data_IF_479029913242
#
_entry.id   IF_479029913242
#
_cell.length_a   1.000
_cell.length_b   1.000
_cell.length_c   1.000
_cell.angle_alpha   90.00
_cell.angle_beta   90.00
_cell.angle_gamma   90.00
#
_symmetry.space_group_name_H-M   'P 1'
#
loop_
_entity.id
_entity.type
_entity.pdbx_description
1 polymer ?
#
# COMPACT_ATOMS: atom_id res chain seq x y z
N UNK A 1 -8.04 -2.36 -21.63
CA UNK A 1 -8.39 -2.41 -20.26
C UNK A 1 -10.13 -1.17 -20.11
N UNK A 2 -11.12 -1.93 -19.93
CA UNK A 2 -12.41 -0.74 -19.87
C UNK A 2 -12.89 -0.39 -18.19
N UNK A 3 -12.75 0.20 -17.72
CA UNK A 3 -13.49 0.83 -16.57
C UNK A 3 -15.09 0.86 -16.77
N UNK A 4 -15.64 0.31 -15.84
CA UNK A 4 -17.25 0.31 -15.25
C UNK A 4 -17.72 1.84 -15.81
N UNK A 5 -17.07 2.91 -14.91
CA UNK A 5 -17.09 4.15 -14.97
C UNK A 5 -16.12 5.49 -15.05
N UNK A 6 -16.22 5.91 -15.59
CA UNK A 6 -15.04 7.22 -15.59
C UNK A 6 -14.78 7.97 -14.72
N UNK A 7 -13.16 7.64 -14.09
CA UNK A 7 -12.84 8.34 -12.56
C UNK A 7 -12.53 9.61 -12.30
N UNK A 8 -12.71 10.06 -12.01
CA UNK A 8 -12.28 11.88 -11.44
C UNK A 8 -11.37 12.15 -10.78
N UNK A 9 -11.36 11.18 -9.52
CA UNK A 9 -10.34 10.95 -7.96
C UNK A 9 -9.43 10.04 -8.29
N UNK A 10 -7.88 9.97 -7.69
CA UNK A 10 -7.13 8.88 -7.71
C UNK A 10 -6.80 8.75 -6.50
N UNK A 11 -6.80 7.53 -5.88
CA UNK A 11 -6.27 7.30 -4.52
C UNK A 11 -5.57 6.19 -4.14
N UNK A 12 -4.14 6.21 -3.98
CA UNK A 12 -2.75 5.64 -4.04
C UNK A 12 -2.69 5.02 -2.27
N UNK A 13 -2.52 3.65 -2.68
CA UNK A 13 -1.56 3.07 -1.59
C UNK A 13 -0.15 3.43 -1.82
N UNK A 14 0.59 3.63 -0.37
CA UNK A 14 1.73 3.71 -0.63
C UNK A 14 2.80 2.94 -0.63
N UNK A 15 3.00 1.70 -0.01
CA UNK A 15 3.50 0.79 0.30
C UNK A 15 3.38 -0.21 -0.73
N UNK A 16 4.19 -0.74 -1.48
CA UNK A 16 4.34 -1.45 -3.52
C UNK A 16 3.60 -0.75 -4.01
N UNK A 17 2.84 0.30 -4.09
CA UNK A 17 2.43 1.15 -4.73
C UNK A 17 3.26 2.12 -4.99
N UNK A 18 3.09 3.38 -4.73
CA UNK A 18 4.04 4.94 -4.68
C UNK A 18 5.49 4.04 -4.29
N UNK A 19 5.70 3.78 -3.23
CA UNK A 19 7.08 3.28 -2.39
C UNK A 19 7.36 1.83 -2.65
N UNK A 20 8.64 1.46 -3.05
CA UNK A 20 9.21 -0.06 -3.10
C UNK A 20 9.70 0.05 -1.96
N UNK A 21 9.13 -0.59 -1.02
CA UNK A 21 9.04 -1.13 0.82
C UNK A 21 9.25 -2.32 1.22
N UNK A 22 8.65 -2.98 -0.10
CA UNK A 22 8.80 -4.53 0.19
C UNK A 22 9.84 -5.12 0.85
N UNK A 23 10.63 -4.84 -0.51
CA UNK A 23 11.66 -5.76 -0.28
C UNK A 23 12.67 -5.15 1.32
N UNK A 24 12.58 -3.93 1.70
CA UNK A 24 12.56 -3.23 3.39
C UNK A 24 12.30 -4.02 3.99
N UNK A 25 11.05 -4.05 4.21
CA UNK A 25 10.36 -5.21 5.02
C UNK A 25 11.01 -6.29 5.28
N UNK A 26 11.05 -7.35 4.09
CA UNK A 26 11.39 -8.37 4.09
C UNK A 26 12.97 -8.40 4.57
N UNK A 27 13.94 -7.50 4.31
CA UNK A 27 15.42 -7.42 5.13
C UNK A 27 15.55 -7.41 6.40
N UNK A 28 14.63 -6.60 7.26
CA UNK A 28 14.51 -5.83 8.55
C UNK A 28 13.74 -7.24 9.14
N UNK A 29 12.91 -8.03 8.32
CA UNK A 29 12.22 -9.37 9.01
C UNK A 29 13.49 -10.50 9.34
N UNK A 30 13.90 -10.71 7.81
CA UNK A 30 14.97 -12.03 7.54
C UNK A 30 16.00 -11.19 9.18
N UNK A 31 16.58 -10.03 9.03
CA UNK A 31 17.95 -10.14 9.70
C UNK A 31 17.16 -10.11 11.45
N UNK A 32 15.71 -9.90 11.83
CA UNK A 32 15.53 -10.23 13.19
C UNK A 32 15.43 -11.69 13.33
N UNK A 33 14.98 -12.88 12.34
CA UNK A 33 14.93 -14.05 12.02
C UNK A 33 15.96 -15.10 11.84
N UNK A 34 17.23 -14.04 11.88
CA UNK A 34 17.97 -14.82 11.47
C UNK A 34 18.98 -15.14 12.44
N UNK A 35 19.14 -13.98 13.44
CA UNK A 35 19.18 -14.42 15.46
C UNK A 35 18.94 -15.25 16.00
N UNK A 36 18.18 -15.87 15.16
CA UNK A 36 17.37 -17.01 15.97
C UNK A 36 17.60 -18.47 15.29
N UNK A 37 18.45 -17.99 14.10
CA UNK A 37 18.98 -19.24 12.69
C UNK A 37 17.62 -19.90 12.26
N UNK A 38 16.75 -18.65 11.80
CA UNK A 38 15.64 -19.26 10.82
C UNK A 38 15.38 -18.21 9.52
N UNK A 39 15.03 -18.82 8.49
CA UNK A 39 14.75 -17.74 7.50
C UNK A 39 13.46 -17.66 6.97
N UNK A 40 12.81 -16.22 6.72
CA UNK A 40 12.14 -15.51 6.46
C UNK A 40 12.56 -15.77 4.88
N UNK A 41 11.55 -16.11 4.13
CA UNK A 41 11.01 -16.25 2.92
C UNK A 41 9.96 -16.10 2.23
N UNK A 42 9.89 -16.21 0.88
CA UNK A 42 8.81 -15.87 0.34
C UNK A 42 7.15 -16.98 1.22
N UNK A 43 7.57 -18.07 1.47
CA UNK A 43 6.20 -19.32 1.98
C UNK A 43 5.76 -18.58 3.24
N UNK A 44 6.44 -17.86 3.97
CA UNK A 44 5.54 -16.90 5.39
C UNK A 44 5.07 -15.61 4.96
N UNK A 45 6.21 -14.75 3.94
CA UNK A 45 5.87 -13.44 3.76
C UNK A 45 4.89 -13.30 2.93
N UNK A 46 3.85 -14.41 1.77
CA UNK A 46 3.26 -13.82 0.88
C UNK A 46 1.61 -14.23 1.79
N UNK A 47 1.72 -14.70 2.92
CA UNK A 47 0.21 -14.94 4.22
C UNK A 47 0.56 -13.49 5.00
N UNK A 48 1.65 -12.21 5.37
CA UNK A 48 1.72 -11.63 5.50
C UNK A 48 1.82 -10.33 5.00
N UNK A 49 1.09 -10.08 3.71
CA UNK A 49 0.85 -8.89 2.63
C UNK A 49 -0.32 -8.78 2.93
N UNK A 50 -0.57 -6.99 3.14
CA UNK A 50 -1.55 -6.82 3.20
C UNK A 50 -2.76 -6.44 4.67
N UNK A 51 -2.26 -7.60 5.48
CA UNK A 51 -2.34 -7.61 7.01
C UNK A 51 -2.01 -6.15 7.79
N UNK A 52 -2.79 -6.03 8.82
CA UNK A 52 -1.81 -4.96 10.07
C UNK A 52 -0.85 -5.78 10.24
N UNK A 53 -0.19 -5.13 11.18
CA UNK A 53 1.39 -5.30 11.45
C UNK A 53 1.62 -6.37 12.37
N UNK A 54 0.58 -6.29 13.39
CA UNK A 54 0.32 -7.40 14.70
C UNK A 54 -0.09 -8.28 14.11
N UNK A 55 -1.43 -8.48 13.47
CA UNK A 55 -1.56 -9.53 12.84
C UNK A 55 -0.08 -10.77 11.80
N UNK A 56 0.86 -9.85 10.81
CA UNK A 56 1.72 -10.37 10.13
C UNK A 56 2.54 -10.62 10.79
N UNK A 57 3.15 -10.24 12.07
CA UNK A 57 4.12 -10.50 13.04
C UNK A 57 3.80 -12.03 13.91
N UNK A 58 2.17 -11.90 14.19
CA UNK A 58 1.62 -13.14 14.44
C UNK A 58 2.20 -14.25 13.57
N UNK A 59 1.92 -14.11 12.42
CA UNK A 59 1.95 -15.36 11.49
C UNK A 59 3.41 -15.49 11.56
N UNK A 60 4.43 -14.78 11.24
CA UNK A 60 5.83 -14.92 11.38
C UNK A 60 6.00 -15.65 12.41
N UNK A 61 6.06 -15.31 14.06
CA UNK A 61 6.43 -15.82 14.86
C UNK A 61 6.14 -17.47 15.27
N UNK A 62 4.69 -17.53 14.52
CA UNK A 62 4.23 -18.97 14.41
C UNK A 62 4.91 -19.92 13.42
N UNK A 63 4.86 -19.43 12.20
CA UNK A 63 5.68 -19.77 11.17
C UNK A 63 6.81 -20.27 11.35
N UNK A 64 7.89 -19.38 12.09
CA UNK A 64 9.14 -19.34 12.01
C UNK A 64 9.57 -20.10 13.48
N UNK A 65 8.34 -19.82 14.73
CA UNK A 65 8.67 -20.63 15.71
C UNK A 65 9.68 -19.62 16.49
N UNK A 66 9.58 -18.52 16.68
CA UNK A 66 10.31 -17.86 17.14
C UNK A 66 10.23 -17.55 18.51
N UNK A 67 10.89 -17.42 19.17
CA UNK A 67 10.88 -17.06 21.02
C UNK A 67 10.36 -15.58 20.88
N UNK A 68 9.58 -15.02 20.70
CA UNK A 68 9.24 -13.87 20.03
C UNK A 68 7.55 -13.25 20.47
N UNK A 69 7.23 -12.63 21.36
CA UNK A 69 6.10 -11.74 20.93
C UNK A 69 5.51 -11.60 20.06
N UNK A 70 4.47 -10.99 19.30
CA UNK A 70 4.57 -10.86 17.80
C UNK A 70 4.78 -9.39 17.92
N UNK A 71 4.02 -8.40 19.77
CA UNK A 71 4.83 -7.11 19.88
C UNK A 71 6.41 -6.90 19.75
N UNK A 72 6.96 -7.97 20.14
CA UNK A 72 8.80 -8.24 20.58
C UNK A 72 9.12 -7.76 19.25
N UNK A 73 8.58 -8.95 18.44
CA UNK A 73 8.72 -8.82 16.77
C UNK A 73 8.97 -7.52 15.96
N UNK A 74 8.00 -6.88 16.29
CA UNK A 74 7.62 -5.39 15.81
C UNK A 74 8.81 -4.51 16.06
N UNK A 75 8.66 -4.69 17.22
CA UNK A 75 9.99 -3.52 18.25
C UNK A 75 11.21 -3.78 17.78
N UNK A 76 11.37 -5.02 17.25
CA UNK A 76 12.86 -5.61 17.01
C UNK A 76 12.97 -5.18 15.83
N UNK A 77 12.25 -5.39 14.79
CA UNK A 77 11.61 -5.03 13.10
C UNK A 77 12.32 -3.51 12.73
N UNK A 78 10.85 -2.99 13.60
CA UNK A 78 10.95 -1.24 12.99
C UNK A 78 12.32 -0.55 13.67
N UNK A 79 13.35 -0.86 14.65
CA UNK A 79 14.53 -0.22 14.73
C UNK A 79 15.26 -0.64 13.67
N UNK A 80 15.16 -1.76 12.99
CA UNK A 80 16.15 -1.76 11.82
C UNK A 80 15.41 -1.21 10.70
N UNK A 81 13.80 -0.99 10.65
CA UNK A 81 13.09 -0.92 9.65
C UNK A 81 13.43 0.78 9.37
N UNK A 82 13.24 1.62 10.50
CA UNK A 82 13.67 3.17 10.27
C UNK A 82 14.74 3.59 8.88
N UNK A 83 16.03 2.66 8.91
CA UNK A 83 17.15 3.50 8.40
C UNK A 83 16.52 2.94 7.16
N UNK A 84 16.32 1.90 7.12
CA UNK A 84 15.90 0.98 5.13
C UNK A 84 14.80 2.13 4.68
N UNK A 85 13.47 2.10 5.43
CA UNK A 85 12.32 2.56 4.90
C UNK A 85 12.84 4.63 4.50
N UNK A 86 13.59 4.85 4.74
CA UNK A 86 14.10 6.48 4.68
C UNK A 86 14.42 6.60 3.81
N UNK A 87 14.90 5.40 2.80
CA UNK A 87 15.83 5.63 1.72
C UNK A 87 15.00 4.88 0.45
N UNK A 88 13.94 4.31 0.85
CA UNK A 88 13.09 3.58 -0.01
C UNK A 88 12.72 4.02 -1.57
N UNK A 89 12.73 3.51 -2.35
CA UNK A 89 12.99 4.50 -3.84
C UNK A 89 11.44 4.54 -4.30
N UNK A 90 11.21 4.97 -5.12
CA UNK A 90 9.94 5.20 -5.92
C UNK A 90 9.49 3.65 -6.64
N UNK A 91 8.29 3.27 -6.53
CA UNK A 91 7.86 2.62 -7.62
C UNK A 91 8.13 3.09 -9.29
N UNK A 92 9.03 2.26 -9.76
CA UNK A 92 8.73 2.29 -11.09
C UNK A 92 7.52 3.07 -12.16
N UNK A 93 8.10 3.97 -12.58
CA UNK A 93 6.62 5.05 -13.41
C UNK A 93 5.67 5.63 -12.09
N UNK A 94 5.80 5.28 -10.94
CA UNK A 94 4.43 5.94 -10.00
C UNK A 94 4.57 7.35 -10.07
N UNK A 95 5.76 7.60 -10.03
CA UNK A 95 6.11 9.43 -9.90
C UNK A 95 5.52 10.00 -10.97
N UNK A 96 6.26 9.62 -12.30
CA UNK A 96 5.72 9.92 -14.06
C UNK A 96 4.19 10.00 -14.19
N UNK A 97 3.74 8.82 -13.44
CA UNK A 97 2.01 8.74 -13.74
C UNK A 97 1.17 9.49 -13.09
N UNK A 98 1.24 9.63 -11.62
CA UNK A 98 0.65 10.64 -10.74
C UNK A 98 0.97 11.63 -11.18
N UNK A 99 2.34 12.14 -11.55
CA UNK A 99 2.37 14.11 -11.60
C UNK A 99 1.55 14.06 -13.08
N UNK A 100 1.46 13.32 -13.84
CA UNK A 100 0.62 13.02 -15.33
C UNK A 100 -0.85 13.38 -15.09
N UNK A 101 -1.24 12.54 -13.94
CA UNK A 101 -2.28 13.00 -13.40
C UNK A 101 -3.04 14.12 -13.04
N UNK A 102 -1.92 14.60 -12.27
CA UNK A 102 -1.97 16.22 -11.69
C UNK A 102 -2.07 17.24 -12.37
N UNK A 103 -1.16 17.07 -13.54
CA UNK A 103 -0.98 18.12 -14.40
C UNK A 103 -2.20 17.90 -15.27
N UNK A 104 -2.88 17.28 -15.25
CA UNK A 104 -4.44 17.25 -15.85
C UNK A 104 -5.76 17.56 -14.85
N UNK A 105 -5.64 18.14 -13.79
CA UNK A 105 -5.80 18.96 -12.46
C UNK A 105 -7.00 17.69 -12.01
N UNK A 106 -5.97 16.15 -12.26
CA UNK A 106 -7.13 14.89 -11.03
C UNK A 106 -7.02 15.54 -9.91
N UNK A 107 -7.74 15.60 -8.81
CA UNK A 107 -7.24 15.42 -7.35
C UNK A 107 -6.78 13.91 -6.83
N UNK A 108 -5.71 14.05 -6.49
CA UNK A 108 -4.92 13.06 -5.55
C UNK A 108 -4.93 13.14 -4.22
N UNK A 109 -5.03 11.40 -3.67
CA UNK A 109 -4.98 11.32 -2.29
C UNK A 109 -3.74 9.98 -2.05
N UNK A 110 -3.39 9.85 -0.97
CA UNK A 110 -2.60 9.06 -0.50
C UNK A 110 -3.47 8.13 0.89
N UNK A 111 -3.81 6.91 0.76
CA UNK A 111 -4.09 6.09 1.71
C UNK A 111 -3.38 4.80 1.91
N UNK A 112 -2.37 4.91 3.19
CA UNK A 112 -1.78 3.75 3.51
C UNK A 112 -2.15 2.95 4.78
N UNK A 113 -2.23 2.20 5.55
CA UNK A 113 -2.19 1.20 6.80
C UNK A 113 -0.75 1.37 7.55
N UNK A 114 0.45 2.34 6.87
CA UNK A 114 1.22 3.09 7.59
C UNK A 114 0.78 4.07 8.78
N UNK A 115 1.55 3.72 9.58
CA UNK A 115 0.79 4.91 10.68
C UNK A 115 1.56 6.64 10.21
N UNK A 116 1.23 7.35 10.90
CA UNK A 116 1.73 8.83 10.83
C UNK A 116 3.05 9.13 10.76
N UNK A 117 3.98 9.22 11.92
CA UNK A 117 5.11 8.77 12.12
C UNK A 117 6.46 8.14 11.06
N UNK A 118 5.54 6.51 10.88
CA UNK A 118 6.23 5.81 9.83
C UNK A 118 6.70 6.78 8.23
N UNK A 119 4.78 6.92 7.84
CA UNK A 119 4.56 7.85 6.96
C UNK A 119 5.86 8.62 6.63
N UNK A 120 6.21 9.80 7.59
CA UNK A 120 6.68 11.23 7.55
C UNK A 120 8.32 10.17 7.00
N UNK A 121 8.82 9.72 7.69
CA UNK A 121 10.13 9.09 7.39
C UNK A 121 10.29 7.95 6.01
N UNK A 122 9.28 7.57 5.30
CA UNK A 122 9.22 7.49 4.13
C UNK A 122 9.04 8.12 3.43
N UNK A 123 8.44 9.23 3.44
CA UNK A 123 7.68 10.52 2.64
C UNK A 123 9.19 11.57 2.30
N UNK A 124 10.09 11.81 3.29
CA UNK A 124 10.97 12.74 3.45
C UNK A 124 11.95 13.04 2.03
N UNK A 125 11.78 11.67 1.41
CA UNK A 125 13.34 11.59 0.69
C UNK A 125 12.42 12.14 -0.84
N UNK A 126 10.53 12.04 -0.42
CA UNK A 126 9.99 11.74 -1.82
C UNK A 126 8.99 13.19 -1.72
N UNK A 127 9.36 14.14 -0.65
CA UNK A 127 8.56 15.41 -0.42
C UNK A 127 7.76 16.23 -1.39
N UNK A 128 8.83 16.72 -2.19
CA UNK A 128 8.29 17.42 -3.69
C UNK A 128 7.62 16.46 -4.45
N UNK A 129 7.58 15.14 -4.73
CA UNK A 129 6.66 14.51 -5.27
C UNK A 129 5.54 14.32 -4.67
N UNK A 130 5.07 13.79 -3.68
CA UNK A 130 4.38 13.37 -2.68
C UNK A 130 3.40 14.74 -2.37
N UNK A 131 4.21 15.79 -2.47
CA UNK A 131 3.08 17.45 -2.54
C UNK A 131 2.04 17.38 -3.47
N UNK A 132 2.32 16.54 -4.26
CA UNK A 132 0.88 17.05 -5.48
C UNK A 132 0.07 16.25 -5.18
N UNK A 133 -0.10 15.22 -3.82
CA UNK A 133 -1.42 14.77 -3.14
C UNK A 133 -2.03 15.57 -2.69
N UNK A 134 -3.34 15.67 -2.39
CA UNK A 134 -3.84 17.02 -1.77
C UNK A 134 -4.14 16.52 -0.37
N UNK A 135 -4.08 15.09 0.39
CA UNK A 135 -4.60 14.42 0.79
C UNK A 135 -3.44 13.41 1.23
N UNK A 136 -3.32 12.90 2.22
CA UNK A 136 -2.69 11.48 3.17
C UNK A 136 -3.86 11.25 4.48
N UNK A 137 -4.11 9.93 3.92
CA UNK A 137 -4.76 9.03 5.37
C UNK A 137 -3.51 7.69 5.67
N UNK A 138 -3.13 8.01 6.58
CA UNK A 138 -2.70 7.54 7.68
C UNK A 138 -3.71 6.10 8.22
N UNK A 139 -3.01 4.61 8.68
CA UNK A 139 -3.64 3.88 9.76
C UNK A 139 -3.79 4.04 11.06
N UNK A 140 -3.17 5.35 11.39
CA UNK A 140 -3.83 5.81 12.77
C UNK A 140 -4.51 6.69 12.91
N UNK A 141 -5.14 7.15 11.93
CA UNK A 141 -5.93 8.20 11.53
C UNK A 141 -7.08 8.03 12.35
N UNK A 142 -8.10 8.84 13.20
CA UNK A 142 -9.19 8.19 14.16
C UNK A 142 -10.63 8.42 13.41
N UNK A 143 -10.73 7.98 12.33
CA UNK A 143 -11.55 8.25 11.06
C UNK A 143 -11.80 6.48 10.74
N UNK A 144 -10.11 5.86 10.80
CA UNK A 144 -9.77 4.70 9.97
C UNK A 144 -10.07 3.86 12.02
N UNK A 145 -11.28 3.84 11.81
CA UNK A 145 -11.46 2.29 12.94
C UNK A 145 -11.57 0.80 12.89
N UNK A 146 -11.27 0.67 11.92
CA UNK A 146 -11.30 -0.90 11.16
C UNK A 146 -10.06 -0.60 10.29
N UNK A 147 -9.15 -1.78 10.16
CA UNK A 147 -7.80 -1.47 8.52
C UNK A 147 -8.59 -2.02 7.79
N UNK A 148 -8.00 -2.38 6.57
CA UNK A 148 -7.81 -2.91 5.46
C UNK A 148 -8.10 -4.25 5.85
N UNK A 149 -9.40 -4.99 5.45
CA UNK A 149 -10.32 -4.91 3.97
C UNK A 149 -11.30 -4.09 4.50
N UNK A 150 -11.48 -3.50 5.68
CA UNK A 150 -12.56 -3.05 6.03
C UNK A 150 -12.81 -1.00 5.16
N UNK A 151 -13.31 -0.63 4.72
CA UNK A 151 -13.66 0.74 3.68
C UNK A 151 -13.07 1.75 4.05
N UNK A 152 -12.88 1.43 5.62
CA UNK A 152 -12.59 3.00 6.27
C UNK A 152 -11.65 4.25 6.09
N UNK A 153 -10.64 3.28 5.24
CA UNK A 153 -8.99 4.32 4.93
C UNK A 153 -9.68 4.61 3.32
N UNK A 154 -10.12 4.24 2.84
CA UNK A 154 -10.87 4.89 1.47
C UNK A 154 -11.74 5.79 1.30
N UNK A 155 -12.38 5.69 2.30
CA UNK A 155 -13.47 6.46 2.42
C UNK A 155 -12.95 7.76 2.89
N UNK A 156 -12.30 7.46 4.11
CA UNK A 156 -11.71 8.98 4.80
C UNK A 156 -11.06 9.49 3.71
N UNK A 157 -10.07 9.04 2.85
CA UNK A 157 -9.51 9.61 1.88
C UNK A 157 -10.25 10.52 0.61
N UNK A 158 -11.17 10.01 0.07
CA UNK A 158 -12.19 10.40 -0.77
C UNK A 158 -12.72 11.50 -0.27
N UNK A 159 -13.60 11.59 1.14
CA UNK A 159 -13.89 12.81 1.93
C UNK A 159 -12.95 13.58 1.96
N UNK A 160 -11.66 13.44 2.17
CA UNK A 160 -10.86 14.87 1.87
C UNK A 160 -10.46 15.45 1.12
N UNK A 161 -10.57 14.86 0.04
CA UNK A 161 -10.69 14.97 -2.14
C UNK A 161 -12.11 15.37 -2.19
N UNK A 162 -13.18 15.74 -1.02
CA UNK A 162 -15.09 15.94 -1.42
C UNK A 162 -15.23 15.04 -2.61
N UNK A 163 -14.47 14.01 -2.58
CA UNK A 163 -15.04 12.59 -3.72
C UNK A 163 -16.18 11.86 -3.38
N UNK A 164 -16.91 11.58 -4.29
CA UNK A 164 -17.92 10.35 -3.95
C UNK A 164 -17.14 8.95 -4.44
N UNK A 165 -17.22 8.68 -3.48
CA UNK A 165 -16.51 7.07 -3.72
C UNK A 165 -16.65 6.37 -5.21
N UNK A 166 -18.08 6.30 -5.80
CA UNK A 166 -18.08 5.75 -6.78
C UNK A 166 -16.97 6.63 -8.51
N UNK A 167 -16.70 7.83 -8.00
CA UNK A 167 -15.56 8.20 -8.99
C UNK A 167 -14.30 8.30 -8.81
N UNK A 168 -14.23 7.46 -7.45
CA UNK A 168 -12.68 7.56 -7.39
C UNK A 168 -12.16 6.10 -7.97
N UNK A 169 -10.86 6.28 -8.61
CA UNK A 169 -10.51 5.20 -9.20
C UNK A 169 -8.79 4.74 -8.10
N UNK A 170 -9.07 3.66 -7.17
CA UNK A 170 -8.11 3.23 -6.48
C UNK A 170 -6.35 2.37 -7.04
N UNK A 171 -5.21 2.46 -6.74
CA UNK A 171 -4.01 2.37 -7.11
C UNK A 171 -3.85 1.15 -5.72
N UNK A 172 -3.87 0.04 -6.15
CA UNK A 172 -3.16 -1.03 -4.93
C UNK A 172 -2.55 -2.44 -5.20
N UNK A 173 -1.79 -3.10 -4.50
CA UNK A 173 -0.95 -3.77 -4.58
C UNK A 173 -1.32 -4.97 -3.53
N UNK A 174 -2.05 -5.25 -2.73
CA UNK A 174 -2.34 -6.01 -1.81
C UNK A 174 -3.94 -6.40 -2.23
N UNK A 175 -4.33 -8.04 -1.34
CA UNK A 175 -5.76 -8.74 -1.75
C UNK A 175 -6.75 -7.72 -1.07
N UNK A 176 -6.26 -7.40 0.57
CA UNK A 176 -7.39 -6.56 1.34
C UNK A 176 -7.26 -5.37 0.91
N UNK A 177 -6.38 -4.50 0.41
CA UNK A 177 -6.50 -3.20 -0.05
C UNK A 177 -7.52 -3.04 -1.47
N UNK A 178 -7.45 -4.09 -2.05
CA UNK A 178 -8.92 -4.03 -3.24
C UNK A 178 -10.11 -4.80 -2.91
N UNK A 179 -9.78 -5.71 -1.54
CA UNK A 179 -11.24 -5.95 -1.09
C UNK A 179 -11.98 -3.89 -0.54
N UNK A 180 -11.06 -3.52 0.39
CA UNK A 180 -11.02 -2.45 1.44
C UNK A 180 -12.10 -1.74 0.15
N UNK A 181 -11.10 -1.35 -1.24
CA UNK A 181 -11.70 -0.16 -2.07
C UNK A 181 -13.29 -0.81 -2.87
N UNK A 182 -13.38 -1.51 -3.53
CA UNK A 182 -14.15 -2.82 -3.30
C UNK A 182 -15.57 -2.27 -2.72
N UNK A 183 -15.02 -2.65 -1.49
CA UNK A 183 -16.33 -2.54 -0.21
C UNK A 183 -16.54 -0.93 0.12
N UNK A 184 -15.96 0.19 -0.29
CA UNK A 184 -15.38 1.61 -0.41
C UNK A 184 -16.46 1.75 -1.64
N UNK A 185 -17.12 0.92 -2.46
CA UNK A 185 -17.71 1.21 -3.66
C UNK A 185 -16.71 1.77 -4.73
N UNK A 186 -15.54 1.80 -4.63
CA UNK A 186 -14.84 2.86 -5.80
C UNK A 186 -14.33 1.09 -6.97
N UNK A 187 -13.74 1.69 -7.84
CA UNK A 187 -13.12 1.28 -8.76
C UNK A 187 -11.29 0.85 -8.30
N UNK A 188 -10.77 0.09 -8.34
CA UNK A 188 -9.41 -1.01 -8.26
C UNK A 188 -8.94 -1.31 -9.12
N UNK A 189 -7.69 -0.57 -9.60
CA UNK A 189 -6.06 -1.19 -10.15
C UNK A 189 -5.57 -1.65 -9.28
N UNK A 190 -5.47 -3.37 -9.10
CA UNK A 190 -4.21 -3.92 -8.56
C UNK A 190 -2.87 -4.37 -9.51
N UNK A 191 -1.72 -3.83 -8.10
CA UNK A 191 -0.33 -3.70 -8.89
C UNK A 191 0.11 -4.81 -7.91
N UNK A 192 -0.06 -5.93 -7.94
CA UNK A 192 0.66 -6.78 -7.44
C UNK A 192 2.15 -6.69 -7.30
N UNK A 193 2.95 -7.68 -6.41
CA UNK A 193 4.16 -8.34 -6.83
C UNK A 193 4.19 -9.17 -7.66
N UNK A 194 5.05 -9.71 -8.33
CA UNK A 194 4.81 -10.50 -9.65
C UNK A 194 5.39 -11.83 -8.73
N UNK A 195 5.49 -12.07 -7.66
CA UNK A 195 5.27 -13.36 -7.00
C UNK A 195 3.87 -13.84 -6.51
N UNK A 196 2.96 -12.38 -5.99
CA UNK A 196 1.83 -13.51 -5.46
C UNK A 196 0.76 -14.08 -6.72
N UNK A 197 0.32 -14.79 -6.13
CA UNK A 197 -1.16 -15.35 -7.23
C UNK A 197 -2.24 -14.66 -7.79
N UNK A 198 -2.17 -14.08 -8.69
CA UNK A 198 -3.33 -13.18 -9.18
C UNK A 198 -5.10 -13.55 -9.02
N UNK A 199 -4.70 -14.80 -8.59
CA UNK A 199 -6.20 -15.41 -8.19
C UNK A 199 -6.77 -14.71 -7.41
N UNK A 200 -5.97 -13.88 -6.33
CA UNK A 200 -6.37 -13.43 -4.99
C UNK A 200 -7.14 -12.16 -5.67
N UNK A 201 -6.98 -11.25 -6.96
CA UNK A 201 -7.26 -10.25 -7.42
C UNK A 201 -8.17 -10.35 -7.78
N UNK A 202 -9.31 -11.47 -7.81
CA UNK A 202 -10.94 -11.37 -8.96
C UNK A 202 -11.83 -10.01 -8.98
N UNK A 203 -11.94 -9.40 -7.64
CA UNK A 203 -12.43 -8.39 -7.32
C UNK A 203 -11.63 -6.98 -8.04
N UNK A 204 -10.84 -7.16 -8.28
CA UNK A 204 -10.10 -5.57 -8.66
C UNK A 204 -10.69 -5.76 -10.36
N UNK A 205 -11.10 -4.31 -10.61
CA UNK A 205 -11.67 -3.79 -11.90
C UNK A 205 -9.98 -4.49 -12.89
N UNK A 206 -8.87 -4.21 -12.69
CA UNK A 206 -8.04 -4.82 -13.61
C UNK A 206 -6.73 -5.10 -12.71
N UNK A 207 -5.73 -6.15 -13.00
CA UNK A 207 -4.38 -6.42 -12.81
C UNK A 207 -3.43 -5.92 -13.39
N UNK A 208 -2.43 -5.73 -12.97
CA UNK A 208 -1.67 -5.06 -14.04
C UNK A 208 -0.32 -5.43 -13.41
N UNK A 209 1.05 -5.61 -13.97
CA UNK A 209 2.81 -5.83 -13.63
C UNK A 209 3.42 -4.23 -13.05
N UNK A 210 2.63 -3.24 -13.30
CA UNK A 210 2.97 -1.90 -12.66
C UNK A 210 2.74 -0.77 -13.86
N UNK A 211 3.30 0.68 -13.42
CA UNK A 211 2.98 1.75 -14.35
C UNK A 211 3.30 2.22 -15.70
N UNK A 212 3.94 1.06 -16.22
CA UNK A 212 4.71 1.42 -17.76
C UNK A 212 3.82 1.46 -18.57
N UNK A 213 2.39 0.49 -18.27
CA UNK A 213 1.61 0.63 -19.63
C UNK A 213 0.21 1.63 -18.95
N UNK A 214 0.62 1.94 -18.29
CA UNK A 214 -0.63 3.53 -17.83
C UNK A 214 -0.34 4.39 -18.10
N UNK A 215 -1.21 4.94 -18.93
CA UNK A 215 -1.47 6.53 -19.39
C UNK A 215 -3.18 7.03 -18.58
N UNK A 216 -3.16 8.24 -18.22
CA UNK A 216 -4.62 9.24 -17.82
C UNK A 216 -5.39 8.54 -18.95
N UNK A 217 -5.24 8.88 -20.21
CA UNK A 217 -6.05 8.56 -21.26
C UNK A 217 -6.96 7.53 -21.43
N UNK A 218 -5.68 6.07 -21.07
CA UNK A 218 -5.98 4.47 -21.02
C UNK A 218 -7.42 4.49 -20.04
N UNK A 219 -7.45 5.23 -18.82
CA UNK A 219 -8.22 4.97 -17.61
C UNK A 219 -9.56 6.23 -18.09
N UNK A 220 -9.10 6.86 -18.69
CA UNK A 220 -10.69 7.97 -19.49
C UNK A 220 -10.44 8.91 -18.06
N UNK A 221 -9.21 9.60 -17.52
CA UNK A 221 -8.77 10.52 -16.90
C UNK A 221 -9.12 12.27 -17.80
#
# INVERSE_FOLDING_TARGET
>A
MKLSRRPRYAIFDLDGVLLDTEPLYTEATAAVAARFGKVYDWSVKRDCIGRGTLEAARIIVEALALPLTPAALVHERDRLLIELVARAPAIAGAEAFSRALAGRGVPLAIATSTEAPLYAIKAARHREWLAIFGAAVCGDDPRVSRPKPAPDIFLAAARDLGAPPESCLVFEDSPFGVEAARAAGMQVIALPDPAMDRARYTTADAVLSGFADLTPDLLGF
#
